data_IF_781956862197
#
_entry.id   IF_781956862197
#
_cell.length_a   1.000
_cell.length_b   1.000
_cell.length_c   1.000
_cell.angle_alpha   90.00
_cell.angle_beta   90.00
_cell.angle_gamma   90.00
#
_symmetry.space_group_name_H-M   'P 1'
#
loop_
_entity.id
_entity.type
_entity.pdbx_description
1 polymer ?
#
# COMPACT_ATOMS: atom_id res chain seq x y z
N UNK A 1 14.69 4.65 -16.02
CA UNK A 1 14.15 3.49 -14.89
C UNK A 1 14.18 4.18 -13.93
N UNK A 2 13.32 3.10 -13.28
CA UNK A 2 12.60 3.45 -12.10
C UNK A 2 13.10 3.16 -11.08
N UNK A 3 13.28 4.09 -9.71
CA UNK A 3 13.66 4.11 -8.43
C UNK A 3 14.29 2.52 -7.82
N UNK A 4 15.68 2.01 -8.05
CA UNK A 4 15.18 0.53 -6.72
C UNK A 4 15.06 0.68 -5.08
N UNK A 5 14.81 -0.58 -4.66
CA UNK A 5 14.66 -0.17 -3.30
C UNK A 5 16.08 0.24 -2.36
N UNK A 6 17.29 -0.58 -2.63
CA UNK A 6 18.43 -0.06 -2.41
C UNK A 6 18.81 2.17 -2.61
N UNK A 7 18.21 2.36 -4.09
CA UNK A 7 17.99 3.36 -3.57
C UNK A 7 17.37 4.23 -2.96
N UNK A 8 16.18 3.82 -2.66
CA UNK A 8 14.95 4.65 -2.02
C UNK A 8 15.64 4.56 -0.67
N UNK A 9 15.65 2.85 -0.11
CA UNK A 9 16.81 2.73 1.27
C UNK A 9 17.95 3.64 1.45
N UNK A 10 18.88 4.29 0.12
CA UNK A 10 19.69 5.45 0.81
C UNK A 10 19.47 6.74 0.61
N UNK A 11 17.93 7.21 0.17
CA UNK A 11 17.70 8.26 0.27
C UNK A 11 16.84 8.47 1.35
N UNK A 12 16.28 7.42 1.96
CA UNK A 12 16.12 7.85 3.24
C UNK A 12 16.77 8.03 4.63
N UNK A 13 17.53 7.04 4.42
CA UNK A 13 18.96 7.40 5.17
C UNK A 13 19.83 8.53 5.18
N UNK A 14 20.06 8.85 3.67
CA UNK A 14 19.91 9.97 3.62
C UNK A 14 19.83 11.62 4.69
N UNK A 15 18.15 11.52 4.65
CA UNK A 15 17.21 12.31 4.97
C UNK A 15 16.34 11.63 6.76
N UNK A 16 17.24 11.31 7.30
CA UNK A 16 16.58 10.38 8.45
C UNK A 16 14.99 11.24 9.27
N UNK A 17 15.68 12.46 9.42
CA UNK A 17 14.40 13.32 10.00
C UNK A 17 13.17 13.65 9.11
N UNK A 18 13.45 13.54 7.70
CA UNK A 18 12.36 14.22 6.65
C UNK A 18 10.71 13.02 6.98
N UNK A 19 9.87 13.94 6.52
CA UNK A 19 8.81 13.14 6.73
C UNK A 19 8.75 13.14 5.23
N UNK A 20 8.46 11.45 5.31
CA UNK A 20 8.44 10.93 3.85
C UNK A 20 6.70 10.45 3.79
N UNK A 21 5.90 10.50 2.35
CA UNK A 21 4.94 10.44 2.76
C UNK A 21 4.75 9.31 0.66
N UNK A 22 4.11 8.15 1.02
CA UNK A 22 3.90 7.11 0.03
C UNK A 22 2.68 7.42 -0.32
N UNK A 23 2.72 8.02 -1.81
CA UNK A 23 1.52 8.04 -2.85
C UNK A 23 1.29 6.64 -3.67
N UNK A 24 0.20 6.24 -3.52
CA UNK A 24 -0.07 4.68 -4.17
C UNK A 24 -1.32 4.83 -5.19
N UNK A 25 -1.29 4.06 -6.01
CA UNK A 25 -2.63 3.50 -6.32
C UNK A 25 -3.13 2.06 -6.57
N UNK A 26 -4.16 1.37 -6.02
CA UNK A 26 -4.67 0.23 -6.24
C UNK A 26 -4.87 0.00 -7.80
N UNK A 27 -4.26 -1.41 -7.88
CA UNK A 27 -3.79 -2.44 -9.43
C UNK A 27 -5.88 -2.44 -9.48
N UNK A 28 -6.54 -2.66 -10.44
CA UNK A 28 -7.87 -2.25 -10.48
C UNK A 28 -8.51 -4.13 -10.85
N UNK A 29 -9.63 -4.40 -10.19
CA UNK A 29 -9.83 -5.83 -10.17
C UNK A 29 -8.98 -6.21 -9.33
N UNK A 30 -7.94 -6.27 -9.06
CA UNK A 30 -7.02 -7.07 -8.39
C UNK A 30 -6.65 -6.42 -6.36
N UNK A 31 -6.83 -5.02 -6.49
CA UNK A 31 -7.10 -4.61 -4.95
C UNK A 31 -5.48 -4.70 -4.49
N UNK A 32 -4.69 -5.21 -4.95
CA UNK A 32 -3.44 -4.98 -4.58
C UNK A 32 -2.58 -3.03 -4.70
N UNK A 33 -2.26 -3.26 -3.72
CA UNK A 33 -1.72 -1.52 -3.00
C UNK A 33 -0.21 -1.67 -3.00
N UNK A 34 -0.08 -2.84 -2.68
CA UNK A 34 1.74 -3.49 -2.37
C UNK A 34 1.34 -4.98 -3.11
N UNK A 35 2.67 -4.95 -4.08
CA UNK A 35 2.19 -6.57 -4.07
C UNK A 35 4.32 -7.32 -4.50
N UNK A 36 4.22 -8.65 -4.47
CA UNK A 36 5.29 -9.00 -5.03
C UNK A 36 5.66 -8.30 -6.15
N UNK A 37 5.33 -8.20 -7.25
CA UNK A 37 5.78 -6.90 -8.26
C UNK A 37 6.61 -5.55 -8.59
N UNK A 38 6.26 -4.84 -7.32
CA UNK A 38 6.71 -3.71 -6.92
C UNK A 38 7.70 -3.86 -5.99
N UNK A 39 9.05 -4.10 -6.03
CA UNK A 39 10.32 -4.82 -5.25
C UNK A 39 10.63 -3.51 -5.06
N UNK A 40 10.72 -2.63 -5.24
CA UNK A 40 10.69 -1.11 -4.91
C UNK A 40 10.30 -0.86 -3.83
N UNK A 41 9.35 -0.96 -3.36
CA UNK A 41 8.51 -0.93 -1.78
C UNK A 41 8.75 -2.12 -1.19
N UNK A 42 10.19 -2.37 -1.03
CA UNK A 42 10.21 -3.55 -0.14
C UNK A 42 9.88 -3.11 1.39
N UNK A 43 9.91 -4.17 2.65
CA UNK A 43 9.79 -3.93 3.88
C UNK A 43 10.69 -2.94 4.85
N UNK A 44 11.71 -2.47 4.13
CA UNK A 44 12.77 -1.64 4.98
C UNK A 44 12.16 0.01 4.31
N UNK A 45 11.87 -0.12 3.52
CA UNK A 45 11.26 0.74 2.51
C UNK A 45 10.14 1.38 3.53
N UNK A 46 9.12 0.43 3.40
CA UNK A 46 7.45 0.63 3.86
C UNK A 46 7.65 1.02 5.06
N UNK A 47 8.72 0.01 6.18
CA UNK A 47 8.68 0.19 7.46
C UNK A 47 8.71 1.45 7.71
N UNK A 48 9.69 2.55 7.37
CA UNK A 48 10.10 3.90 7.38
C UNK A 48 8.69 4.62 6.99
N UNK A 49 8.08 4.13 5.92
CA UNK A 49 6.52 4.86 5.63
C UNK A 49 5.45 3.91 6.11
N UNK A 50 4.93 4.88 7.27
CA UNK A 50 3.75 4.03 7.89
C UNK A 50 2.57 4.55 6.90
N UNK A 51 1.61 2.78 7.06
CA UNK A 51 0.45 2.89 7.05
C UNK A 51 -0.44 4.40 6.82
N UNK A 52 -0.13 5.07 8.06
CA UNK A 52 -0.64 6.70 8.29
C UNK A 52 -0.02 7.23 7.65
N UNK A 53 1.10 7.64 6.98
CA UNK A 53 1.73 8.02 5.83
C UNK A 53 1.24 7.61 4.16
N UNK A 54 0.66 6.64 4.41
CA UNK A 54 0.25 6.37 3.31
C UNK A 54 -1.01 6.99 2.15
N UNK A 55 -1.22 7.88 1.16
CA UNK A 55 -2.15 8.28 0.37
C UNK A 55 -2.44 7.36 -0.62
N UNK A 56 -3.58 6.36 -0.44
CA UNK A 56 -4.45 5.38 -1.56
C UNK A 56 -4.98 6.39 -1.97
N UNK A 57 -4.96 6.15 -3.35
CA UNK A 57 -5.77 6.62 -4.32
C UNK A 57 -6.64 5.54 -5.26
N UNK A 58 -7.56 6.17 -5.01
CA UNK A 58 -8.35 4.72 -6.15
C UNK A 58 -9.74 5.59 -7.06
N UNK A 59 -9.49 5.05 -8.12
CA UNK A 59 -10.88 6.35 -8.88
C UNK A 59 -12.50 4.83 -8.33
N UNK A 60 -13.48 5.91 -8.09
CA UNK A 60 -14.58 5.12 -8.11
C UNK A 60 -14.79 3.50 -8.62
N UNK A 61 -14.60 3.56 -10.13
CA UNK A 61 -14.97 2.54 -11.10
C UNK A 61 -13.87 1.53 -10.83
N UNK A 62 -12.64 1.61 -10.08
CA UNK A 62 -11.33 0.57 -9.76
C UNK A 62 -11.72 0.20 -8.51
N UNK A 63 -12.61 1.14 -7.29
CA UNK A 63 -13.05 0.62 -6.04
C UNK A 63 -14.04 -0.29 -6.45
N UNK A 64 -14.70 0.00 -7.37
CA UNK A 64 -16.14 -0.83 -8.24
C UNK A 64 -15.69 -2.37 -8.37
N UNK A 65 -14.74 -2.58 -9.09
CA UNK A 65 -13.86 -3.41 -9.59
C UNK A 65 -13.62 -4.51 -8.47
N UNK A 66 -13.68 -4.02 -7.25
CA UNK A 66 -13.23 -5.19 -6.33
C UNK A 66 -14.03 -6.21 -5.36
N UNK A 67 -15.66 -5.69 -5.97
CA UNK A 67 -16.78 -6.37 -5.90
C UNK A 67 -16.95 -6.72 -4.03
N UNK A 68 -16.63 -5.32 -3.18
CA UNK A 68 -16.46 -5.35 -1.99
C UNK A 68 -14.87 -6.09 -1.36
N UNK A 69 -14.70 -6.91 -2.28
CA UNK A 69 -13.09 -7.42 -1.86
C UNK A 69 -12.44 -6.59 -0.89
N UNK A 70 -11.50 -6.65 -0.03
CA UNK A 70 -10.25 -5.66 0.32
C UNK A 70 -9.43 -5.30 -0.47
N UNK A 71 -8.81 -3.90 0.03
CA UNK A 71 -7.36 -3.94 -0.74
C UNK A 71 -6.43 -5.03 -0.31
N UNK A 72 -5.24 -5.30 -1.01
CA UNK A 72 -4.37 -6.43 -0.49
C UNK A 72 -3.05 -6.11 -0.55
N UNK A 73 -2.46 -6.06 0.63
CA UNK A 73 -1.23 -5.69 1.06
C UNK A 73 -0.12 -7.19 0.50
N UNK A 74 1.05 -7.18 -0.15
CA UNK A 74 2.09 -8.26 -0.03
C UNK A 74 3.29 -7.59 0.19
N UNK A 75 4.25 -7.23 1.14
CA UNK A 75 5.31 -6.92 1.46
C UNK A 75 6.39 -7.87 1.51
N UNK A 76 5.97 -9.15 1.42
CA UNK A 76 7.12 -10.11 1.73
C UNK A 76 7.07 -10.40 3.37
N UNK A 77 6.79 -9.39 4.02
CA UNK A 77 7.03 -9.38 5.34
C UNK A 77 5.92 -9.49 5.84
N UNK A 78 5.02 -10.54 6.68
CA UNK A 78 4.08 -11.14 7.04
C UNK A 78 3.48 -10.41 8.62
N UNK A 79 4.51 -10.00 9.47
CA UNK A 79 4.28 -8.97 10.31
C UNK A 79 4.04 -7.99 10.09
N UNK A 80 5.00 -7.15 8.70
CA UNK A 80 4.28 -5.72 8.58
C UNK A 80 3.01 -5.86 7.91
N UNK A 81 2.96 -6.89 7.06
CA UNK A 81 1.72 -6.93 6.36
C UNK A 81 0.21 -7.46 7.60
N UNK A 82 0.65 -7.72 8.87
CA UNK A 82 -0.37 -7.93 9.60
C UNK A 82 -0.82 -6.24 9.93
N UNK A 83 0.77 -5.80 10.45
CA UNK A 83 0.22 -4.17 11.14
C UNK A 83 -0.40 -3.57 9.84
N UNK A 84 -0.53 -3.56 8.70
CA UNK A 84 -1.45 -2.67 7.96
C UNK A 84 -2.75 -2.99 7.59
N UNK A 85 -3.56 -4.67 8.35
CA UNK A 85 -4.67 -5.34 7.85
C UNK A 85 -5.46 -3.98 8.86
N UNK A 86 -6.62 -4.37 8.45
CA UNK A 86 -7.83 -3.74 8.94
C UNK A 86 -8.32 -2.56 7.96
N UNK A 87 -8.10 -1.04 8.64
CA UNK A 87 -9.22 -0.30 7.66
C UNK A 87 -8.15 0.77 7.20
N UNK A 88 -8.00 1.25 5.81
CA UNK A 88 -7.39 1.97 5.36
C UNK A 88 -8.45 3.41 4.60
N UNK A 89 -7.60 4.77 5.12
CA UNK A 89 -8.45 5.65 4.35
C UNK A 89 -8.10 5.75 3.02
N UNK A 90 -8.95 5.48 1.93
CA UNK A 90 -8.48 5.72 0.13
C UNK A 90 -9.39 7.12 -0.08
N UNK A 91 -8.64 7.55 -0.71
CA UNK A 91 -8.76 8.82 -1.92
C UNK A 91 -9.51 8.23 -3.31
N UNK A 92 -11.16 8.85 -3.24
CA UNK A 92 -11.75 8.95 -4.88
C UNK A 92 -11.99 9.75 -5.13
N UNK A 93 -11.70 10.84 -4.92
CA UNK A 93 -11.93 12.15 -6.19
C UNK A 93 -11.20 13.32 -5.22
N UNK A 94 -11.28 14.79 -6.02
CA UNK A 94 -10.96 15.58 -5.23
C UNK A 94 -11.99 16.01 -3.80
N UNK A 95 -11.01 16.15 -2.63
CA UNK A 95 -11.52 16.29 -1.60
C UNK A 95 -13.22 15.16 -0.67
N UNK A 96 -12.54 13.75 -1.80
CA UNK A 96 -13.25 12.60 -1.65
C UNK A 96 -12.78 11.30 -0.87
N UNK A 97 -12.94 11.04 0.26
CA UNK A 97 -12.47 9.63 0.90
C UNK A 97 -13.91 8.63 1.09
N UNK A 98 -12.66 7.47 1.40
CA UNK A 98 -13.81 6.25 1.74
C UNK A 98 -12.72 5.42 2.71
N UNK A 99 -13.62 5.20 3.85
CA UNK A 99 -12.87 3.81 4.73
C UNK A 99 -12.69 2.72 3.95
N UNK A 100 -12.02 1.64 3.63
CA UNK A 100 -12.08 0.60 2.92
C UNK A 100 -10.97 -0.65 3.72
N UNK A 101 -11.28 -1.78 3.48
CA UNK A 101 -10.65 -2.88 3.90
C UNK A 101 -9.49 -2.91 3.59
N UNK A 102 -8.96 -3.15 4.25
CA UNK A 102 -6.81 -3.85 3.64
C UNK A 102 -6.50 -4.89 4.43
N UNK A 103 -6.31 -5.99 3.65
CA UNK A 103 -5.64 -7.41 4.08
C UNK A 103 -4.31 -7.61 3.77
N UNK A 104 -3.76 -8.85 4.68
CA UNK A 104 -2.48 -9.37 4.12
C UNK A 104 -3.02 -10.49 3.03
N UNK A 105 -2.25 -10.85 1.75
CA UNK A 105 -2.79 -11.37 0.35
C UNK A 105 -2.95 -12.97 1.20
N UNK A 106 -2.16 -13.48 2.04
CA UNK A 106 -2.51 -14.54 1.99
C UNK A 106 -3.63 -14.96 3.14
N UNK A 107 -4.49 -14.08 3.49
CA UNK A 107 -6.30 -14.65 4.41
C UNK A 107 -6.87 -15.30 3.21
N UNK A 108 -7.08 -15.45 1.84
CA UNK A 108 -7.89 -15.94 1.14
C UNK A 108 -8.20 -17.27 1.11
N UNK A 109 -7.54 -18.26 1.86
CA UNK A 109 -6.92 -19.73 2.30
C UNK A 109 -8.42 -20.42 2.99
N UNK A 110 -9.46 -19.66 3.02
CA UNK A 110 -10.65 -20.03 3.83
C UNK A 110 -12.07 -19.75 3.35
N UNK A 111 -12.41 -20.26 2.49
CA UNK A 111 -14.15 -20.77 2.17
C UNK A 111 -13.88 -22.16 1.22
#
# INVERSE_FOLDING_TARGET
>A
MDATAPQLEALLEQHPHHPVVLLITAIGGQGHIIGRGNQQLNAAVLRRVTKAQTLVLITPSKLAELEHRPLLMDSGDTELDSEWAGLITVHTGYRQTAVYPINSSESDSTK
#
